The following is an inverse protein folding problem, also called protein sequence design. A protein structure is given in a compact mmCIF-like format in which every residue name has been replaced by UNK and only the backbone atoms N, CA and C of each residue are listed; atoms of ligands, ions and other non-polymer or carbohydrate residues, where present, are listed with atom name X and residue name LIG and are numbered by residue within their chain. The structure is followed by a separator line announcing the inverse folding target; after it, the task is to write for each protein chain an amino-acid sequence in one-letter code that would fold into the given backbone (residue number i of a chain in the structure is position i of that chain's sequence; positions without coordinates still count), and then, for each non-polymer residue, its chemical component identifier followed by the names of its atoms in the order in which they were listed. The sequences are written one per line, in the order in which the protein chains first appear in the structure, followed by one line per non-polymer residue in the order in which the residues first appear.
data_IF_923847939941
#
_entry.id   IF_923847939941
#
_cell.length_a   1.000
_cell.length_b   1.000
_cell.length_c   1.000
_cell.angle_alpha   90.00
_cell.angle_beta   90.00
_cell.angle_gamma   90.00
#
_symmetry.space_group_name_H-M   'P 1'
#
loop_
_entity.id
_entity.type
_entity.pdbx_description
1 polymer ?
#
# COMPACT_ATOMS: atom_id res chain seq x y z
N UNK A 1 -17.73 21.88 -9.25
CA UNK A 1 -17.87 20.74 -8.92
C UNK A 1 -17.12 19.46 -8.93
N UNK A 2 -15.93 19.39 -9.25
CA UNK A 2 -15.06 18.93 -9.52
C UNK A 2 -14.05 18.47 -9.00
N UNK A 3 -13.36 18.45 -8.37
CA UNK A 3 -12.37 18.98 -7.10
C UNK A 3 -12.53 17.92 -5.81
N UNK A 4 -13.57 17.27 -5.21
CA UNK A 4 -13.52 16.61 -4.27
C UNK A 4 -14.16 15.13 -4.25
N UNK A 5 -13.91 14.90 -6.28
CA UNK A 5 -14.21 13.62 -6.31
C UNK A 5 -12.56 12.85 -6.16
N UNK A 6 -11.66 13.39 -6.06
CA UNK A 6 -10.10 12.71 -5.84
C UNK A 6 -9.60 13.06 -4.66
N UNK A 7 -10.13 13.44 -3.70
CA UNK A 7 -10.20 12.96 -2.35
C UNK A 7 -9.68 12.18 -2.02
N UNK A 8 -10.19 10.91 -1.97
CA UNK A 8 -9.48 9.47 -1.69
C UNK A 8 -8.47 9.16 -2.59
N UNK A 9 -8.36 9.33 -3.78
CA UNK A 9 -7.19 9.41 -4.63
C UNK A 9 -6.24 9.27 -3.96
N UNK A 10 -6.56 11.02 -3.77
CA UNK A 10 -4.96 11.61 -2.46
C UNK A 10 -4.19 10.58 -1.57
N UNK A 11 -5.11 9.63 -0.66
CA UNK A 11 -4.42 8.87 0.03
C UNK A 11 -3.74 8.04 -0.60
N UNK A 12 -3.82 7.96 -1.86
CA UNK A 12 -3.02 6.62 -2.76
C UNK A 12 -2.12 7.33 -3.62
N UNK A 13 -2.02 8.35 -3.69
CA UNK A 13 -1.52 9.00 -4.78
C UNK A 13 0.33 8.68 -4.72
N UNK A 14 1.21 8.40 -4.17
CA UNK A 14 2.42 8.60 -3.90
C UNK A 14 2.59 7.00 -3.98
N UNK A 15 1.67 5.85 -3.44
CA UNK A 15 1.63 4.36 -3.50
C UNK A 15 1.29 4.56 -4.68
N UNK A 16 0.40 4.42 -5.47
CA UNK A 16 -0.16 4.47 -6.79
C UNK A 16 1.08 4.88 -7.96
N UNK A 17 1.81 6.29 -7.90
CA UNK A 17 2.97 6.57 -8.43
C UNK A 17 3.93 5.66 -8.59
N UNK A 18 4.26 5.30 -7.01
CA UNK A 18 5.48 4.38 -7.15
C UNK A 18 5.31 2.73 -7.46
N UNK A 19 4.25 2.42 -7.54
CA UNK A 19 3.66 0.86 -7.47
C UNK A 19 3.52 0.99 -9.07
N UNK A 20 3.35 2.21 -9.84
CA UNK A 20 2.99 1.98 -10.67
C UNK A 20 4.31 2.03 -11.72
N UNK A 21 5.96 2.30 -11.37
CA UNK A 21 6.98 2.48 -11.82
C UNK A 21 7.41 1.19 -12.06
N UNK A 22 6.82 0.34 -10.85
CA UNK A 22 7.72 -0.97 -10.54
C UNK A 22 6.99 -2.02 -10.86
N UNK A 23 5.71 -1.46 -12.25
CA UNK A 23 4.54 -2.16 -12.66
C UNK A 23 4.00 -3.25 -11.95
N UNK A 24 4.04 -3.15 -10.39
CA UNK A 24 3.00 -3.62 -9.53
C UNK A 24 1.52 -3.24 -9.58
N UNK A 25 1.34 -1.97 -9.46
CA UNK A 25 -0.17 -1.25 -9.66
C UNK A 25 -1.12 -1.78 -10.62
N UNK A 26 -2.19 -2.31 -10.21
CA UNK A 26 -3.01 -2.90 -11.26
C UNK A 26 -3.54 -1.68 -12.29
N UNK A 27 -3.53 -1.86 -13.64
CA UNK A 27 -4.06 -0.68 -14.41
C UNK A 27 -4.84 -1.27 -15.21
N UNK A 28 -6.23 -0.87 -15.27
CA UNK A 28 -7.46 -1.69 -16.17
C UNK A 28 -7.01 -1.84 -17.68
N UNK A 29 -6.16 -1.09 -18.15
CA UNK A 29 -5.94 -0.87 -19.90
C UNK A 29 -4.76 -1.99 -20.36
N UNK A 30 -3.81 -1.98 -19.69
CA UNK A 30 -2.64 -3.18 -20.08
C UNK A 30 -3.40 -4.62 -19.77
N UNK A 31 -3.23 -5.44 -20.52
CA UNK A 31 -3.71 -6.46 -20.41
C UNK A 31 -2.90 -8.04 -19.87
N UNK A 32 -3.01 -8.86 -19.60
CA UNK A 32 -2.04 -10.12 -18.72
C UNK A 32 -0.57 -9.95 -18.97
N UNK A 33 -0.12 -9.18 -20.20
CA UNK A 33 1.81 -9.22 -20.46
C UNK A 33 2.21 -7.88 -19.29
N UNK A 34 1.10 -6.89 -18.96
CA UNK A 34 1.90 -5.86 -17.91
C UNK A 34 1.74 -6.39 -16.63
N UNK A 35 1.18 -7.08 -15.99
CA UNK A 35 0.85 -7.91 -14.99
C UNK A 35 2.45 -9.14 -14.60
N UNK A 36 2.43 -9.64 -15.61
CA UNK A 36 3.62 -10.34 -15.95
C UNK A 36 4.76 -9.68 -15.97
N UNK A 37 5.17 -9.03 -16.58
CA UNK A 37 6.38 -8.03 -16.59
C UNK A 37 6.60 -7.41 -15.19
N UNK A 38 5.68 -6.79 -14.66
CA UNK A 38 5.78 -6.51 -12.90
C UNK A 38 5.74 -7.67 -12.07
N UNK A 39 5.45 -9.04 -12.34
CA UNK A 39 5.88 -10.28 -11.56
C UNK A 39 7.40 -10.60 -12.06
N UNK A 40 7.48 -10.36 -13.02
CA UNK A 40 8.65 -11.18 -13.29
C UNK A 40 10.12 -9.62 -12.86
N UNK A 41 9.73 -8.78 -13.13
CA UNK A 41 10.55 -7.85 -12.83
C UNK A 41 10.72 -7.96 -10.90
N UNK A 42 9.36 -7.95 -10.41
CA UNK A 42 9.87 -7.97 -9.21
C UNK A 42 10.53 -9.14 -8.08
N UNK A 43 10.46 -10.41 -9.10
CA UNK A 43 11.10 -11.73 -8.95
C UNK A 43 12.44 -11.75 -9.38
N UNK A 44 12.98 -10.71 -10.11
CA UNK A 44 14.04 -10.46 -10.89
C UNK A 44 14.98 -9.93 -9.56
N UNK A 45 14.26 -9.16 -9.03
CA UNK A 45 14.70 -8.16 -8.13
C UNK A 45 14.87 -8.87 -6.80
N UNK A 46 14.08 -9.55 -6.35
CA UNK A 46 14.06 -10.46 -4.70
C UNK A 46 15.49 -11.49 -5.32
N UNK A 47 14.88 -11.95 -6.57
CA UNK A 47 16.54 -13.31 -7.11
C UNK A 47 17.75 -12.56 -6.71
N UNK A 48 17.81 -11.86 -7.28
CA UNK A 48 19.51 -10.70 -7.52
C UNK A 48 19.85 -10.69 -5.71
N UNK A 49 18.94 -10.70 -4.93
CA UNK A 49 19.32 -9.98 -3.52
C UNK A 49 19.32 -11.83 -2.84
N UNK A 50 18.31 -12.29 -3.05
CA UNK A 50 17.91 -13.33 -1.76
C UNK A 50 18.96 -14.19 -2.36
N UNK A 51 19.65 -14.66 -3.34
CA UNK A 51 20.56 -15.95 -3.96
C UNK A 51 22.15 -15.20 -2.93
N UNK A 52 22.31 -14.25 -3.62
CA UNK A 52 24.09 -13.95 -2.77
C UNK A 52 23.82 -13.97 -0.95
N UNK A 53 22.31 -12.80 -0.44
CA UNK A 53 22.33 -13.37 1.04
C UNK A 53 22.32 -14.84 1.35
N UNK A 54 21.67 -15.68 0.63
CA UNK A 54 21.49 -17.07 1.52
C UNK A 54 23.27 -17.73 1.08
N UNK A 55 23.74 -17.51 -0.13
CA UNK A 55 24.87 -18.08 -0.66
C UNK A 55 25.94 -17.69 0.66
N UNK A 56 26.00 -16.17 1.39
CA UNK A 56 26.70 -15.72 2.57
C UNK A 56 26.86 -16.27 3.36
N UNK A 57 25.38 -16.81 3.89
CA UNK A 57 25.16 -17.16 4.88
C UNK A 57 25.81 -18.63 5.01
N UNK A 58 25.74 -19.60 4.12
CA UNK A 58 26.73 -20.54 3.97
C UNK A 58 28.25 -20.69 3.10
N UNK A 59 28.83 -19.47 3.82
CA UNK A 59 30.26 -19.43 3.36
C UNK A 59 30.83 -19.43 4.68
N UNK A 60 31.80 -20.19 4.57
CA UNK A 60 32.87 -20.82 5.77
C UNK A 60 33.87 -19.14 6.56
N UNK A 61 33.73 -18.52 5.72
CA UNK A 61 34.05 -16.79 6.18
C UNK A 61 33.19 -16.02 6.94
N UNK A 62 32.03 -16.16 7.16
CA UNK A 62 31.12 -15.17 7.83
C UNK A 62 31.01 -15.78 9.52
N UNK A 63 31.02 -14.57 10.08
CA UNK A 63 31.39 -14.38 11.22
C UNK A 63 29.25 -14.39 11.94
N UNK A 64 29.53 -15.44 13.27
CA UNK A 64 27.88 -15.03 13.76
C UNK A 64 27.03 -13.50 13.96
N UNK A 65 27.96 -12.64 13.73
CA UNK A 65 27.29 -11.13 13.47
C UNK A 65 27.15 -10.32 11.84
N UNK A 66 27.54 -11.52 11.04
CA UNK A 66 27.11 -11.42 9.91
C UNK A 66 26.29 -12.44 9.46
N UNK A 67 26.30 -13.86 9.98
CA UNK A 67 25.19 -14.41 9.70
C UNK A 67 23.79 -13.71 10.02
N UNK A 68 23.70 -13.10 11.29
CA UNK A 68 22.70 -12.76 11.93
C UNK A 68 22.09 -11.42 10.98
N UNK A 69 22.77 -10.31 10.44
CA UNK A 69 22.52 -9.52 9.48
C UNK A 69 22.01 -9.97 8.38
N UNK A 70 22.39 -11.16 7.76
CA UNK A 70 22.51 -12.13 6.61
C UNK A 70 20.53 -12.21 6.66
N UNK A 71 20.37 -13.03 7.66
CA UNK A 71 19.76 -13.66 8.23
C UNK A 71 18.16 -12.51 8.28
N UNK A 72 18.71 -11.55 9.02
CA UNK A 72 17.75 -10.42 8.91
C UNK A 72 17.02 -9.82 7.37
N UNK A 73 18.20 -10.00 6.67
CA UNK A 73 17.56 -9.38 5.41
C UNK A 73 17.02 -10.49 4.32
N UNK A 74 17.53 -11.47 4.52
CA UNK A 74 16.57 -12.71 3.85
C UNK A 74 15.10 -12.89 4.35
N UNK A 75 15.12 -12.65 6.04
CA UNK A 75 13.26 -12.60 6.31
C UNK A 75 12.87 -11.33 5.79
N UNK A 76 13.57 -10.48 5.72
CA UNK A 76 12.94 -9.07 5.21
C UNK A 76 12.51 -9.09 3.56
N UNK A 77 13.39 -10.19 2.72
CA UNK A 77 13.14 -10.31 1.45
C UNK A 77 12.33 -11.25 1.46
N UNK A 78 11.75 -12.08 2.03
CA UNK A 78 10.58 -13.36 2.00
C UNK A 78 9.65 -12.66 2.48
N UNK A 79 9.45 -11.52 3.50
CA UNK A 79 8.37 -10.86 3.54
C UNK A 79 7.83 -10.26 2.26
N UNK A 80 8.78 -9.37 1.44
CA UNK A 80 8.04 -8.91 1.00
C UNK A 80 8.00 -9.71 -0.50
N UNK A 81 8.71 -11.06 -0.63
CA UNK A 81 8.10 -11.65 -1.47
C UNK A 81 6.40 -12.15 -1.56
N UNK A 82 6.39 -12.49 0.02
CA UNK A 82 4.74 -12.68 -0.32
C UNK A 82 3.93 -11.69 0.00
N UNK A 83 4.21 -10.64 0.35
CA UNK A 83 3.52 -9.46 -0.15
C UNK A 83 3.39 -9.45 -1.75
N UNK A 84 4.24 -9.30 -1.80
CA UNK A 84 4.12 -9.37 -3.71
C UNK A 84 2.93 -10.37 -4.37
N UNK A 85 3.35 -11.72 -3.99
CA UNK A 85 2.53 -12.59 -4.46
C UNK A 85 0.97 -12.32 -3.88
N UNK A 86 1.11 -12.02 -2.73
CA UNK A 86 -0.87 -12.18 -2.16
C UNK A 86 -1.34 -10.66 -3.23
N UNK A 87 -0.44 -9.43 -3.77
CA UNK A 87 -0.84 -8.50 -4.02
C UNK A 87 -1.16 -8.88 -5.44
N UNK A 88 -0.77 -9.81 -6.20
CA UNK A 88 -0.89 -10.37 -7.60
C UNK A 88 -2.06 -11.33 -7.56
N UNK A 89 -2.19 -12.24 -6.41
CA UNK A 89 -3.33 -13.21 -6.19
C UNK A 89 -4.79 -12.36 -6.04
N UNK A 90 -4.31 -11.33 -5.21
CA UNK A 90 -5.78 -10.68 -4.96
C UNK A 90 -6.16 -9.21 -5.62
N UNK A 91 -5.52 -9.03 -6.81
CA UNK A 91 -5.12 -8.01 -7.30
C UNK A 91 -6.61 -7.64 -8.02
N UNK A 92 -7.30 -8.73 -8.25
CA UNK A 92 -9.02 -8.51 -8.92
C UNK A 92 -9.78 -7.78 -8.18
N UNK A 93 -9.60 -8.46 -6.66
CA UNK A 93 -10.37 -7.82 -5.57
C UNK A 93 -9.63 -6.40 -4.83
N UNK A 94 -8.60 -6.15 -4.87
CA UNK A 94 -8.04 -4.66 -4.96
C UNK A 94 -8.39 -3.74 -5.84
N UNK A 95 -8.64 -4.29 -6.96
CA UNK A 95 -8.94 -3.40 -8.30
C UNK A 95 -10.75 -2.62 -7.72
N UNK A 96 -11.18 -4.01 -7.54
CA UNK A 96 -12.89 -3.91 -7.63
C UNK A 96 -13.46 -2.55 -6.27
N UNK A 97 -12.38 -2.98 -5.41
CA UNK A 97 -12.19 -1.89 -4.07
C UNK A 97 -11.84 -0.72 -4.32
N UNK A 98 -11.02 -0.51 -5.33
CA UNK A 98 -10.69 0.75 -6.13
C UNK A 98 -12.09 1.87 -6.78
N UNK A 99 -12.38 1.05 -7.39
CA UNK A 99 -13.62 1.41 -8.70
C UNK A 99 -14.70 1.43 -7.46
N UNK A 100 -15.16 0.76 -6.55
CA UNK A 100 -16.11 1.21 -5.59
C UNK A 100 -15.86 2.29 -4.65
N UNK A 101 -14.60 2.76 -4.18
CA UNK A 101 -14.15 3.64 -3.99
C UNK A 101 -14.54 5.19 -4.75
N UNK A 102 -14.41 5.13 -6.04
CA UNK A 102 -15.00 6.21 -6.97
C UNK A 102 -16.50 5.92 -7.02
N UNK A 103 -17.16 5.03 -6.76
CA UNK A 103 -18.58 5.35 -7.26
C UNK A 103 -19.31 6.75 -6.57
N UNK A 104 -20.62 7.26 -7.09
CA UNK A 104 -21.13 8.25 -6.17
C UNK A 104 -21.54 8.53 -4.70
N UNK A 105 -21.78 6.63 -4.43
CA UNK A 105 -22.06 6.93 -3.17
C UNK A 105 -20.84 7.00 -1.91
N UNK A 106 -19.99 6.68 -2.88
CA UNK A 106 -18.24 7.11 -1.65
C UNK A 106 -17.59 8.58 -2.58
N UNK A 107 -18.39 9.45 -3.05
CA UNK A 107 -18.05 10.43 -2.89
C UNK A 107 -18.81 11.80 -3.04
N UNK A 108 -19.81 11.71 -3.13
CA UNK A 108 -21.68 12.82 -2.81
C UNK A 108 -22.02 12.55 -1.40
N UNK A 109 -20.94 13.37 -0.60
CA UNK A 109 -20.90 13.77 0.82
C UNK A 109 -21.66 14.99 1.06
N UNK A 110 -22.27 15.34 2.54
CA UNK A 110 -23.19 16.73 2.75
C UNK A 110 -21.26 17.18 3.39
N UNK A 111 -21.00 18.23 3.62
CA UNK A 111 -19.82 19.08 3.87
C UNK A 111 -18.98 18.59 5.02
N UNK A 112 -20.57 18.25 6.09
CA UNK A 112 -20.29 17.53 7.77
C UNK A 112 -19.72 16.36 7.53
N UNK A 113 -20.06 15.67 6.95
CA UNK A 113 -19.10 14.45 6.73
C UNK A 113 -18.14 14.17 5.64
N UNK A 114 -17.57 15.09 4.68
CA UNK A 114 -16.00 15.29 4.44
C UNK A 114 -14.94 15.27 5.21
N UNK A 115 -15.72 15.85 6.59
CA UNK A 115 -14.59 15.71 7.78
C UNK A 115 -14.00 14.33 8.08
N UNK A 116 -14.46 13.25 8.20
CA UNK A 116 -14.20 12.52 8.50
C UNK A 116 -13.22 11.82 7.23
N UNK A 117 -13.74 11.71 6.06
CA UNK A 117 -12.83 11.42 4.98
C UNK A 117 -11.58 12.53 4.88
N UNK A 118 -11.75 13.38 5.17
CA UNK A 118 -10.30 14.70 5.17
C UNK A 118 -9.59 13.87 6.03
N UNK A 119 -10.16 13.80 7.57
CA UNK A 119 -9.05 13.34 8.81
C UNK A 119 -8.34 12.01 8.49
N UNK A 120 -9.07 10.96 7.73
CA UNK A 120 -8.30 10.17 7.21
C UNK A 120 -7.49 9.90 6.02
N UNK A 121 -7.79 10.44 5.14
CA UNK A 121 -6.65 11.12 3.54
C UNK A 121 -5.59 11.66 4.90
N UNK A 122 -5.47 12.54 5.66
CA UNK A 122 -4.65 13.48 6.27
C UNK A 122 -4.00 12.38 7.12
N UNK A 123 -4.35 11.48 7.88
CA UNK A 123 -3.24 10.63 9.02
C UNK A 123 -3.13 9.41 7.59
N UNK A 124 -3.49 8.93 6.81
CA UNK A 124 -2.96 8.03 5.24
C UNK A 124 -1.21 8.64 4.77
N UNK A 125 -1.65 10.24 4.66
CA UNK A 125 -0.43 10.89 4.34
C UNK A 125 0.23 11.01 5.00
N UNK A 126 0.15 11.79 6.53
CA UNK A 126 0.95 11.33 8.03
C UNK A 126 2.12 10.16 7.66
N UNK A 127 1.17 8.78 8.14
CA UNK A 127 1.51 7.80 7.77
C UNK A 127 2.61 7.03 6.97
N UNK A 128 2.36 7.54 5.40
CA UNK A 128 3.13 7.66 4.73
C UNK A 128 4.68 8.34 4.31
N UNK A 129 4.31 9.91 4.60
CA UNK A 129 5.66 11.02 5.08
C UNK A 129 6.64 10.19 6.07
N UNK A 130 5.68 9.68 7.39
CA UNK A 130 6.44 9.06 8.47
C UNK A 130 7.49 7.76 8.59
N UNK A 131 6.58 6.85 7.49
CA UNK A 131 7.16 5.08 6.92
C UNK A 131 8.10 5.38 5.63
N UNK A 132 8.24 6.73 4.95
CA UNK A 132 8.89 6.55 4.20
C UNK A 132 10.28 7.22 4.54
N UNK A 133 10.44 8.71 5.38
CA UNK A 133 11.33 9.17 5.95
C UNK A 133 12.61 8.65 5.95
N UNK A 134 12.36 6.91 7.21
CA UNK A 134 13.73 6.30 7.58
C UNK A 134 13.94 5.78 5.88
N UNK A 135 13.03 5.09 4.92
CA UNK A 135 13.61 4.46 3.96
C UNK A 135 14.64 5.30 3.08
N UNK A 136 14.33 6.49 2.82
CA UNK A 136 14.92 7.35 1.99
C UNK A 136 16.44 7.33 2.98
N UNK A 137 15.88 7.89 4.14
CA UNK A 137 17.59 8.21 4.41
C UNK A 137 18.18 6.94 4.63
N UNK A 138 17.71 5.87 5.00
CA UNK A 138 19.05 4.51 4.43
C UNK A 138 19.05 4.40 3.08
N UNK A 139 18.46 4.75 2.00
CA UNK A 139 18.88 4.33 0.74
C UNK A 139 19.86 5.33 0.61
N UNK A 140 20.11 6.68 0.78
CA UNK A 140 20.82 7.56 0.75
C UNK A 140 22.18 6.85 1.68
N UNK A 141 22.27 6.49 3.04
CA UNK A 141 23.59 6.19 3.91
C UNK A 141 23.95 4.61 2.69
N UNK A 142 23.03 3.96 2.62
CA UNK A 142 23.41 2.85 1.38
C UNK A 142 24.27 3.63 0.15
N UNK A 143 23.69 3.99 -0.51
CA UNK A 143 24.83 4.88 -1.77
C UNK A 143 25.48 5.63 -1.00
N UNK A 144 25.44 6.08 -0.06
CA UNK A 144 26.94 7.17 -0.14
C UNK A 144 27.80 6.25 0.87
N UNK A 145 27.63 5.01 1.55
CA UNK A 145 28.88 4.18 2.51
C UNK A 145 29.69 3.74 1.21
N UNK A 146 29.81 3.52 0.36
CA UNK A 146 30.57 2.69 -0.48
C UNK A 146 31.57 3.53 -1.29
N UNK A 147 31.32 5.46 -0.99
CA UNK A 147 31.96 6.30 -1.80
C UNK A 147 32.65 6.96 -0.45
N UNK A 148 32.29 6.73 0.64
CA UNK A 148 32.82 7.65 1.77
C UNK A 148 34.40 6.41 2.14
N UNK A 149 33.85 5.12 1.93
CA UNK A 149 34.92 4.01 2.76
C UNK A 149 36.16 4.15 2.02
N UNK A 150 37.30 5.29 2.20
CA UNK A 150 38.42 5.87 1.59
C UNK A 150 39.31 4.58 1.35
N UNK A 151 38.71 3.35 1.21
CA UNK A 151 39.83 2.20 1.13
C UNK A 151 39.97 2.18 -0.10
N UNK A 152 40.73 3.04 -1.44
CA UNK A 152 40.54 2.89 -2.59
C UNK A 152 40.75 1.42 -3.53
N UNK A 153 40.84 0.64 -2.75
CA UNK A 153 41.20 -0.64 -3.57
C UNK A 153 39.79 -1.69 -3.39
N UNK A 154 38.77 -1.52 -2.32
CA UNK A 154 38.14 -2.78 -2.24
C UNK A 154 36.80 -2.74 -2.52
N UNK A 155 37.12 -1.14 -3.98
CA UNK A 155 35.68 -0.89 -4.65
C UNK A 155 34.49 -1.69 -4.18
N UNK A 156 34.17 -1.68 -2.64
CA UNK A 156 32.60 -2.20 -2.00
C UNK A 156 31.47 -2.24 -2.64
N UNK A 157 30.83 -3.34 -2.91
CA UNK A 157 29.37 -2.96 -3.19
C UNK A 157 28.21 -3.46 -2.62
N UNK A 158 27.40 -2.40 -2.37
CA UNK A 158 25.89 -2.36 -1.37
C UNK A 158 25.88 -4.10 -0.46
N UNK A 159 25.67 -4.78 -1.76
CA UNK A 159 25.14 -6.32 -1.60
C UNK A 159 27.02 -7.25 -2.27
N UNK A 160 27.01 -7.90 -1.97
CA UNK A 160 27.99 -8.56 -2.79
C UNK A 160 27.32 -9.62 -3.43
N UNK A 161 28.44 -9.93 -4.63
CA UNK A 161 28.13 -10.85 -5.50
C UNK A 161 29.22 -11.97 -5.82
N UNK A 162 28.87 -13.22 -6.13
CA UNK A 162 29.64 -14.33 -6.17
C UNK A 162 30.05 -13.64 -7.79
N UNK A 163 30.84 -12.92 -7.51
CA UNK A 163 31.87 -12.59 -8.62
C UNK A 163 32.80 -11.89 -8.25
N UNK A 164 33.80 -11.94 -8.90
CA UNK A 164 35.47 -11.11 -8.34
C UNK A 164 35.14 -9.56 -9.22
N UNK A 165 34.52 -8.62 -8.03
CA UNK A 165 34.86 -7.52 -8.42
C UNK A 165 35.90 -6.45 -9.05
N UNK A 166 37.34 -7.04 -8.61
CA UNK A 166 38.31 -6.44 -8.59
C UNK A 166 38.71 -6.57 -9.56
N UNK A 167 38.17 -8.28 -10.91
CA UNK A 167 38.70 -8.24 -12.06
C UNK A 167 38.14 -7.38 -12.98
N UNK A 168 36.27 -7.15 -12.69
CA UNK A 168 36.09 -6.04 -13.64
C UNK A 168 36.42 -4.89 -13.75
N UNK A 169 36.31 -4.94 -15.14
CA UNK A 169 36.27 -3.14 -15.68
C UNK A 169 35.61 -2.14 -15.16
N UNK A 170 36.05 -0.87 -14.36
CA UNK A 170 35.93 0.06 -13.58
C UNK A 170 34.02 0.30 -14.10
N UNK A 171 34.18 0.25 -15.19
CA UNK A 171 32.79 0.99 -15.96
C UNK A 171 31.84 -0.27 -15.69
N UNK A 172 31.91 -1.69 -15.73
CA UNK A 172 31.10 -2.63 -15.07
C UNK A 172 30.82 -2.52 -13.75
N UNK A 173 31.60 -2.16 -12.56
CA UNK A 173 31.79 -2.56 -11.49
C UNK A 173 30.54 -0.98 -11.42
N UNK A 174 30.47 0.08 -11.97
CA UNK A 174 29.71 1.10 -11.95
C UNK A 174 28.34 1.31 -12.04
N UNK A 175 28.20 0.11 -13.50
CA UNK A 175 26.65 -0.09 -13.86
C UNK A 175 26.12 -1.19 -12.38
N UNK A 176 26.84 -2.14 -12.21
CA UNK A 176 26.45 -3.13 -10.91
C UNK A 176 26.24 -2.09 -10.33
N UNK A 177 26.60 -1.41 -9.10
CA UNK A 177 26.63 -0.64 -8.32
C UNK A 177 25.60 0.31 -8.58
N UNK A 178 24.71 1.01 -9.68
CA UNK A 178 23.67 1.50 -9.90
C UNK A 178 22.61 0.88 -9.94
N UNK A 179 22.52 -0.42 -10.48
CA UNK A 179 21.71 -1.32 -10.76
C UNK A 179 21.29 -1.95 -8.88
N UNK A 180 21.84 -2.40 -8.69
CA UNK A 180 22.09 -2.66 -7.01
C UNK A 180 21.14 -1.50 -6.38
N UNK A 181 21.54 -0.23 -6.26
CA UNK A 181 21.05 0.86 -5.68
C UNK A 181 19.45 1.25 -6.13
N UNK A 182 19.33 1.39 -7.35
CA UNK A 182 18.03 0.95 -7.85
C UNK A 182 17.31 0.04 -7.64
N UNK A 183 17.71 -1.44 -7.19
CA UNK A 183 16.96 -2.22 -7.05
C UNK A 183 16.37 -2.17 -6.11
N UNK A 184 17.42 -1.91 -4.71
CA UNK A 184 17.15 -1.95 -3.14
C UNK A 184 15.84 -1.07 -3.31
N UNK A 185 16.17 0.52 -3.38
CA UNK A 185 15.10 1.45 -3.73
C UNK A 185 13.97 0.93 -4.19
N UNK A 186 13.64 0.36 -4.74
CA UNK A 186 13.18 -0.70 -5.54
C UNK A 186 12.16 -1.21 -5.02
N UNK A 187 12.43 -2.01 -3.98
CA UNK A 187 12.50 -3.35 -3.43
C UNK A 187 11.45 -2.47 -1.65
N UNK A 188 12.61 -1.43 -1.48
CA UNK A 188 11.72 -1.38 -0.41
C UNK A 188 11.04 -0.01 -0.48
N UNK A 189 11.09 0.40 -1.45
CA UNK A 189 9.69 1.67 -1.40
C UNK A 189 8.73 0.77 -1.92
N UNK A 190 8.43 0.07 -2.36
CA UNK A 190 6.95 -1.58 -2.74
C UNK A 190 6.90 -1.87 -1.90
N UNK A 191 7.74 -2.79 -0.56
CA UNK A 191 7.46 -3.15 0.55
C UNK A 191 6.74 -2.21 1.19
N UNK A 192 7.02 -0.85 1.42
CA UNK A 192 6.45 -0.19 2.44
C UNK A 192 5.10 0.38 2.12
N UNK A 193 5.23 0.40 0.27
CA UNK A 193 3.81 1.23 -0.22
C UNK A 193 2.92 0.45 -0.05
N UNK A 194 2.94 -1.10 -0.33
CA UNK A 194 1.96 -2.25 -0.18
C UNK A 194 1.29 -2.11 1.41
N UNK A 195 1.97 -1.79 2.57
CA UNK A 195 1.56 -2.07 4.10
C UNK A 195 1.09 -0.61 4.31
N UNK A 196 1.55 0.56 3.19
CA UNK A 196 0.66 2.06 3.45
C UNK A 196 -0.83 2.08 2.48
N UNK A 197 -0.31 1.21 1.64
CA UNK A 197 -1.98 1.18 0.79
C UNK A 197 -2.89 -0.14 1.68
N UNK A 198 -2.69 -1.07 2.24
CA UNK A 198 -3.44 -1.50 3.27
C UNK A 198 -3.85 -0.48 4.68
N UNK A 199 -2.83 0.20 4.97
CA UNK A 199 -3.45 0.89 6.35
C UNK A 199 -4.50 2.13 5.35
N UNK A 200 -4.60 2.83 4.55
CA UNK A 200 -4.61 3.56 3.92
C UNK A 200 -6.41 3.45 3.22
N UNK A 201 -6.24 1.74 2.97
CA UNK A 201 -7.82 1.29 2.88
C UNK A 201 -8.38 1.27 4.16
N UNK A 202 -7.86 0.63 5.20
CA UNK A 202 -8.33 0.28 6.33
C UNK A 202 -8.95 1.98 7.21
N UNK A 203 -7.81 3.01 6.94
CA UNK A 203 -8.25 3.93 7.36
C UNK A 203 -9.40 4.51 6.69
N UNK A 204 -9.94 4.95 5.50
CA UNK A 204 -11.03 4.96 4.87
C UNK A 204 -12.00 4.23 5.04
N UNK A 205 -12.12 3.03 5.50
CA UNK A 205 -13.18 1.79 5.29
C UNK A 205 -13.64 2.92 7.17
N UNK A 206 -12.56 2.85 8.31
CA UNK A 206 -12.80 3.29 9.30
C UNK A 206 -13.88 4.74 9.39
N UNK A 207 -13.32 5.42 8.78
CA UNK A 207 -13.99 6.50 8.37
C UNK A 207 -15.41 6.61 7.96
N UNK A 208 -15.71 5.63 7.08
CA UNK A 208 -16.83 5.29 6.09
C UNK A 208 -17.75 4.69 6.90
N UNK A 209 -17.09 3.61 8.20
CA UNK A 209 -18.16 2.94 9.33
C UNK A 209 -18.30 4.45 10.20
N UNK A 210 -17.69 5.13 10.37
CA UNK A 210 -18.29 6.23 11.65
C UNK A 210 -19.03 7.41 10.53
N UNK A 211 -18.97 7.50 9.47
CA UNK A 211 -20.05 8.08 9.05
C UNK A 211 -21.32 7.41 8.79
N UNK A 212 -21.25 6.27 8.63
CA UNK A 212 -22.55 4.99 8.45
C UNK A 212 -22.99 5.11 10.10
N UNK A 213 -22.42 5.43 11.29
CA UNK A 213 -22.33 5.61 12.14
C UNK A 213 -23.50 6.46 13.02
N UNK A 214 -22.36 7.75 11.98
CA UNK A 214 -23.33 8.54 12.54
C UNK A 214 -24.59 9.11 11.97
N UNK A 215 -24.68 8.84 10.67
CA UNK A 215 -26.25 9.00 10.08
C UNK A 215 -27.47 7.82 9.91
N UNK A 216 -26.82 6.98 11.10
CA UNK A 216 -28.02 5.94 11.77
C UNK A 216 -28.48 6.47 12.78
N UNK A 217 -27.71 7.55 13.43
CA UNK A 217 -27.79 7.84 15.03
C UNK A 217 -28.85 9.43 14.79
N UNK A 218 -28.43 9.85 13.79
CA UNK A 218 -29.43 11.06 13.04
C UNK A 218 -30.32 10.51 12.80
N UNK A 219 -30.44 9.85 12.07
CA UNK A 219 -32.08 8.74 11.62
C UNK A 219 -32.80 8.36 12.73
N UNK A 220 -32.47 7.69 13.35
CA UNK A 220 -32.86 7.45 15.00
C UNK A 220 -33.19 8.68 15.94
N UNK A 221 -32.31 9.80 15.84
CA UNK A 221 -33.18 11.13 16.71
C UNK A 221 -34.19 11.32 16.04
N UNK A 222 -34.06 11.64 14.88
CA UNK A 222 -35.27 12.28 13.52
C UNK A 222 -36.65 11.59 14.12
N UNK A 223 -36.64 10.22 14.14
CA UNK A 223 -38.04 9.41 14.44
C UNK A 223 -38.06 9.60 15.69
N UNK A 224 -37.39 10.15 16.51
CA UNK A 224 -37.67 9.67 18.01
C UNK A 224 -38.36 11.07 18.44
N UNK A 225 -38.12 12.31 17.55
CA UNK A 225 -38.94 13.55 17.60
C UNK A 225 -40.00 13.81 17.00
N UNK A 226 -39.96 12.69 15.72
CA UNK A 226 -41.36 12.81 14.93
C UNK A 226 -42.88 12.17 15.73
N UNK A 227 -41.70 11.31 16.19
CA UNK A 227 -43.01 10.13 16.86
C UNK A 227 -43.41 10.69 18.18
N UNK A 228 -42.88 12.04 18.86
CA UNK A 228 -43.13 12.63 20.02
C UNK A 228 -44.20 13.81 19.70
N UNK A 229 -44.38 13.98 18.16
CA UNK A 229 -44.82 15.04 17.92
C UNK A 229 -46.52 14.77 17.32
N UNK A 230 -47.07 13.60 17.57
CA UNK A 230 -47.95 12.56 16.39
C UNK A 230 -48.30 11.85 16.86
N UNK A 231 -49.67 11.61 17.68
CA UNK A 231 -50.09 10.13 17.54
C UNK A 231 -50.39 9.52 16.65
N UNK A 232 -49.49 8.49 15.94
CA UNK A 232 -49.34 7.92 14.49
C UNK A 232 -50.33 6.67 14.90
N UNK A 233 -51.26 6.28 14.02
CA UNK A 233 -52.24 5.31 13.66
C UNK A 233 -51.06 3.78 13.24
N UNK A 234 -51.74 2.67 13.60
CA UNK A 234 -51.09 1.61 13.36
C UNK A 234 -50.19 1.28 11.63
N UNK A 235 -51.36 1.81 10.70
CA UNK A 235 -51.12 1.09 9.58
C UNK A 235 -49.99 2.27 8.85
N UNK A 236 -49.78 3.66 9.50
CA UNK A 236 -48.33 4.27 9.24
C UNK A 236 -46.89 3.58 9.25
N UNK A 237 -47.04 2.57 10.50
CA UNK A 237 -46.02 1.72 11.26
C UNK A 237 -45.30 0.97 9.99
N UNK A 238 -46.63 0.36 9.37
CA UNK A 238 -46.10 -0.74 8.36
C UNK A 238 -45.47 -0.73 7.04
N UNK A 239 -46.27 0.74 6.51
CA UNK A 239 -45.16 1.34 5.54
C UNK A 239 -43.95 2.10 5.76
N UNK A 240 -43.51 2.25 7.08
CA UNK A 240 -42.67 2.93 7.79
C UNK A 240 -41.69 2.08 8.26
N UNK A 241 -41.83 0.45 8.47
CA UNK A 241 -41.15 -0.49 8.56
C UNK A 241 -40.36 -1.29 7.34
N UNK A 242 -41.52 -1.01 6.42
CA UNK A 242 -41.03 -1.53 4.98
C UNK A 242 -39.71 -0.45 4.30
N UNK A 243 -40.17 1.12 4.66
CA UNK A 243 -39.16 2.11 4.28
C UNK A 243 -38.13 2.22 4.98
N UNK A 244 -38.20 1.94 6.06
CA UNK A 244 -36.52 1.74 6.86
C UNK A 244 -35.71 0.37 6.96
N UNK A 245 -36.81 -0.52 6.65
CA UNK A 245 -36.02 -2.07 6.08
C UNK A 245 -35.60 -1.52 4.48
N UNK A 246 -35.89 -0.93 3.45
CA UNK A 246 -35.29 -0.98 2.27
C UNK A 246 -34.09 0.01 2.65
N UNK A 247 -34.14 1.07 3.47
CA UNK A 247 -33.12 1.99 3.44
C UNK A 247 -31.99 1.32 4.89
N UNK A 248 -32.20 0.79 5.36
CA UNK A 248 -31.31 -0.23 6.26
C UNK A 248 -30.66 -1.59 5.15
N UNK A 249 -31.66 -1.70 4.27
CA UNK A 249 -31.03 -3.23 3.01
C UNK A 249 -30.39 -1.85 2.23
N UNK A 250 -30.44 -0.91 2.18
CA UNK A 250 -30.15 0.35 0.80
C UNK A 250 -28.15 0.04 1.63
N UNK A 251 -27.95 0.76 2.65
CA UNK A 251 -26.92 0.80 3.45
C UNK A 251 -26.53 -0.75 4.33
N UNK A 252 -26.55 -1.67 4.26
CA UNK A 252 -26.91 -2.96 4.11
C UNK A 252 -25.97 -3.68 3.10
N UNK A 253 -26.73 -3.68 2.11
CA UNK A 253 -26.35 -3.57 0.86
C UNK A 253 -24.60 -2.80 0.33
N UNK A 254 -24.81 -1.41 1.17
CA UNK A 254 -23.66 -0.70 0.54
C UNK A 254 -22.51 -1.63 1.62
N UNK A 255 -22.91 -2.06 2.68
CA UNK A 255 -21.85 -1.97 3.57
C UNK A 255 -21.30 -3.86 2.77
N UNK A 256 -22.73 -4.71 2.58
CA UNK A 256 -22.07 -6.23 1.32
C UNK A 256 -20.89 -6.25 0.35
N UNK A 257 -21.39 -5.44 -0.39
CA UNK A 257 -20.43 -4.71 -1.45
C UNK A 257 -18.85 -4.14 -0.65
N UNK A 258 -18.30 -4.12 0.42
CA UNK A 258 -17.41 -3.73 1.03
C UNK A 258 -16.83 -5.24 1.37
N UNK A 259 -17.19 -6.48 1.56
CA UNK A 259 -16.93 -7.49 2.24
C UNK A 259 -16.77 -8.51 1.32
N UNK A 260 -17.39 -8.97 0.22
CA UNK A 260 -17.68 -9.55 -0.53
C UNK A 260 -16.45 -9.18 -2.09
#
# INVERSE_FOLDING_TARGET
MGKDKHLYLRAFEMQKKMMTLSGLWPKEKYGMWYNCYGFIVSLAIQAIFLIPSVLEIFSDSTTATEVSYELFSVITLLNYGFKVIILYIKTDSFRKILVDLEQPLFTDYEDFNKIYIKKAVFISVSITKLLFSPCIIFIIFLAAFPVIDSNNTSRPLPYDVPIDIKCLPFSIYVVIYFIQIIAVAAAICNNVNIDILANSLIALATAQLQILEKNIRILVKHFSSTQFSTEVKLEDYTKFDTKIRDNVRTYVRHHIAITE
#
